data_IF_301757272387
#
_entry.id   IF_301757272387
#
_cell.length_a   1.000
_cell.length_b   1.000
_cell.length_c   1.000
_cell.angle_alpha   90.00
_cell.angle_beta   90.00
_cell.angle_gamma   90.00
#
_symmetry.space_group_name_H-M   'P 1'
#
loop_
_entity.id
_entity.type
_entity.pdbx_description
1 polymer ?
#
# COMPACT_ATOMS: atom_id res chain seq x y z
N UNK A 1 -8.63 -10.39 1.05
CA UNK A 1 -9.25 -9.08 1.59
C UNK A 1 -8.19 -7.96 2.60
N UNK A 2 -7.55 -9.01 3.49
CA UNK A 2 -6.98 -8.70 4.38
C UNK A 2 -5.53 -8.11 4.11
N UNK A 3 -5.08 -9.18 2.78
CA UNK A 3 -3.76 -8.73 2.24
C UNK A 3 -3.63 -7.42 1.41
N UNK A 4 -4.60 -7.30 0.87
CA UNK A 4 -4.87 -5.87 -0.29
C UNK A 4 -4.91 -4.60 0.53
N UNK A 5 -5.67 -5.18 1.96
CA UNK A 5 -5.67 -3.71 2.34
C UNK A 5 -3.97 -3.52 3.42
N UNK A 6 -3.83 -4.86 3.65
CA UNK A 6 -2.17 -4.39 4.11
C UNK A 6 -1.10 -3.64 3.56
N UNK A 7 -1.10 -4.16 2.21
CA UNK A 7 -0.37 -3.80 1.04
C UNK A 7 -0.93 -1.82 1.18
N UNK A 8 -1.73 -1.89 0.95
CA UNK A 8 -2.33 -0.42 0.44
C UNK A 8 -1.59 0.40 1.10
N UNK A 9 -2.35 -0.02 2.89
CA UNK A 9 -1.41 0.66 4.43
C UNK A 9 0.09 0.54 4.89
N UNK A 10 0.93 -0.50 3.71
CA UNK A 10 1.96 -0.24 3.71
C UNK A 10 2.73 0.96 2.61
N UNK A 11 2.23 1.06 1.47
CA UNK A 11 2.07 2.42 0.68
C UNK A 11 1.87 3.55 1.05
N UNK A 12 0.97 3.69 2.16
CA UNK A 12 0.53 4.81 2.50
C UNK A 12 1.21 5.46 3.98
N UNK A 13 2.43 4.50 4.67
CA UNK A 13 2.95 4.93 5.44
C UNK A 13 4.16 5.26 4.77
N UNK A 14 4.79 4.49 3.64
CA UNK A 14 5.89 5.08 2.67
C UNK A 14 5.81 6.24 1.87
N UNK A 15 4.52 6.74 1.97
CA UNK A 15 4.39 8.25 1.49
C UNK A 15 4.40 8.99 2.45
N UNK A 16 3.97 8.34 4.00
CA UNK A 16 4.02 9.43 5.20
C UNK A 16 5.24 9.47 5.53
N UNK A 17 6.01 8.51 5.23
CA UNK A 17 7.50 8.32 5.44
C UNK A 17 7.98 9.64 5.09
N UNK A 18 7.79 9.13 3.66
CA UNK A 18 8.65 10.36 2.65
C UNK A 18 8.17 11.81 3.15
N UNK A 19 7.20 11.85 3.15
CA UNK A 19 6.28 13.17 3.20
C UNK A 19 7.15 14.21 4.45
N UNK A 20 7.23 12.79 5.46
CA UNK A 20 8.16 13.44 6.78
C UNK A 20 8.99 13.96 6.72
N UNK A 21 10.14 12.98 5.72
CA UNK A 21 11.04 13.28 5.56
C UNK A 21 11.39 14.53 4.93
N UNK A 22 10.35 14.52 3.86
CA UNK A 22 10.88 16.24 3.16
C UNK A 22 10.41 17.57 4.14
N UNK A 23 9.75 17.28 5.33
CA UNK A 23 8.78 18.23 6.35
C UNK A 23 9.57 18.75 7.43
N UNK A 24 10.03 17.33 7.98
CA UNK A 24 10.60 17.55 9.35
C UNK A 24 12.09 17.35 9.34
N UNK A 25 13.26 17.62 9.62
CA UNK A 25 14.57 17.35 9.64
C UNK A 25 14.96 16.76 10.81
N UNK A 26 14.28 15.86 11.89
CA UNK A 26 14.80 15.14 12.57
C UNK A 26 13.62 14.14 12.55
N UNK A 27 14.04 12.67 12.64
CA UNK A 27 13.52 11.82 12.75
C UNK A 27 13.42 10.97 13.91
N UNK A 28 12.23 10.71 15.07
CA UNK A 28 12.35 9.26 16.24
C UNK A 28 12.19 8.33 15.80
N UNK A 29 13.09 7.05 16.07
CA UNK A 29 12.46 5.92 15.86
C UNK A 29 11.50 5.57 16.21
N UNK A 30 10.88 5.67 17.05
CA UNK A 30 10.15 5.16 18.37
C UNK A 30 8.56 6.07 17.46
N UNK A 31 8.77 6.63 16.88
CA UNK A 31 7.80 7.60 16.30
C UNK A 31 7.16 6.41 14.25
N UNK A 32 8.27 6.36 14.18
CA UNK A 32 8.34 5.20 12.85
C UNK A 32 7.72 3.97 13.15
N UNK A 33 8.30 3.83 14.47
CA UNK A 33 7.77 2.56 15.00
C UNK A 33 6.47 2.22 15.35
N UNK A 34 5.94 2.86 15.53
CA UNK A 34 4.23 3.46 16.46
C UNK A 34 3.28 3.27 14.78
N UNK A 35 4.15 4.43 14.33
CA UNK A 35 3.63 4.24 12.40
C UNK A 35 3.14 3.19 12.48
N UNK A 36 4.40 1.96 11.73
CA UNK A 36 4.07 1.23 11.15
C UNK A 36 3.33 0.00 11.77
N UNK A 37 3.44 0.39 13.70
CA UNK A 37 2.69 -0.86 14.47
C UNK A 37 1.18 -0.60 14.16
N UNK A 38 0.77 0.80 14.19
CA UNK A 38 -0.60 1.28 13.65
C UNK A 38 -1.12 0.94 12.20
N UNK A 39 -0.78 0.67 11.40
CA UNK A 39 -0.74 0.31 10.21
C UNK A 39 -1.50 -1.26 10.16
N UNK A 40 -0.73 -2.42 11.02
CA UNK A 40 -0.97 -3.77 10.70
C UNK A 40 -2.59 -3.87 11.47
N UNK A 41 -3.06 -2.74 12.81
CA UNK A 41 -4.28 -3.10 13.12
C UNK A 41 -5.31 -3.17 12.20
N UNK A 42 -5.38 -2.42 11.19
CA UNK A 42 -6.61 -2.73 10.26
C UNK A 42 -6.42 -4.02 9.45
N UNK A 43 -5.55 -4.25 9.18
CA UNK A 43 -5.46 -5.97 8.68
C UNK A 43 -5.46 -7.03 9.16
N UNK A 44 -4.89 -7.30 10.93
CA UNK A 44 -4.92 -7.98 11.61
C UNK A 44 -6.41 -8.27 11.94
N UNK A 45 -7.48 -7.13 12.20
CA UNK A 45 -8.42 -7.12 12.40
C UNK A 45 -9.73 -7.52 11.81
N UNK A 46 -9.56 -6.98 10.07
CA UNK A 46 -10.33 -7.79 9.04
C UNK A 46 -9.33 -9.41 8.99
N UNK A 47 -8.41 -9.99 9.37
CA UNK A 47 -8.33 -11.16 9.17
C UNK A 47 -9.06 -11.75 10.50
N UNK A 48 -8.53 -11.21 11.76
CA UNK A 48 -9.70 -12.11 12.69
C UNK A 48 -11.34 -11.89 12.87
N UNK A 49 -11.53 -11.16 12.31
CA UNK A 49 -13.38 -11.19 12.53
C UNK A 49 -14.04 -12.14 12.17
N UNK A 50 -13.90 -12.97 11.03
CA UNK A 50 -14.39 -13.97 10.39
C UNK A 50 -14.02 -15.27 11.10
N UNK A 51 -13.34 -15.11 11.95
CA UNK A 51 -13.04 -16.34 12.62
C UNK A 51 -13.74 -16.27 14.13
N UNK A 52 -14.70 -15.09 14.39
CA UNK A 52 -15.25 -14.97 15.46
C UNK A 52 -16.79 -15.15 15.19
N UNK A 53 -17.22 -15.07 13.81
CA UNK A 53 -18.38 -15.23 13.37
C UNK A 53 -18.81 -16.92 13.54
N UNK A 54 -20.33 -17.06 13.68
CA UNK A 54 -20.76 -18.24 13.72
C UNK A 54 -20.55 -19.22 11.67
N UNK A 55 -20.35 -20.32 12.18
CA UNK A 55 -19.53 -20.83 10.54
C UNK A 55 -21.06 -21.75 10.58
N UNK A 56 -21.65 -21.45 9.65
CA UNK A 56 -22.83 -22.30 8.91
C UNK A 56 -22.33 -22.76 7.71
N UNK A 57 -21.96 -23.71 7.22
CA UNK A 57 -21.51 -23.44 5.54
C UNK A 57 -22.62 -23.95 4.91
N UNK A 58 -24.00 -24.95 5.60
CA UNK A 58 -25.13 -25.19 4.36
C UNK A 58 -26.17 -23.70 4.36
N UNK A 59 -26.17 -22.70 5.50
CA UNK A 59 -26.77 -21.68 4.78
C UNK A 59 -26.69 -21.01 3.95
N UNK A 60 -24.80 -20.48 4.31
CA UNK A 60 -24.24 -19.87 3.13
C UNK A 60 -24.53 -20.35 1.60
N UNK A 61 -24.27 -22.01 1.54
CA UNK A 61 -24.38 -22.46 0.61
C UNK A 61 -25.92 -22.52 -0.10
N UNK A 62 -26.59 -22.44 0.68
CA UNK A 62 -28.57 -22.46 0.24
C UNK A 62 -29.02 -21.34 0.23
N UNK A 63 -28.09 -20.07 0.71
CA UNK A 63 -28.20 -18.35 0.41
C UNK A 63 -27.85 -18.00 -1.09
N UNK A 64 -26.75 -18.42 -0.99
CA UNK A 64 -25.76 -18.18 -2.79
C UNK A 64 -26.61 -18.90 -3.65
N UNK A 65 -27.14 -20.17 -3.77
CA UNK A 65 -27.52 -21.09 -4.52
C UNK A 65 -29.24 -20.07 -4.98
N UNK A 66 -29.55 -19.16 -3.85
CA UNK A 66 -31.16 -18.94 -3.93
C UNK A 66 -29.78 -17.79 -4.77
N UNK A 67 -29.37 -16.87 -4.41
CA UNK A 67 -29.36 -15.60 -5.39
C UNK A 67 -28.21 -15.71 -6.58
N UNK A 68 -27.71 -17.00 -6.84
CA UNK A 68 -26.91 -17.00 -8.38
C UNK A 68 -27.33 -18.08 -8.71
N UNK A 69 -28.63 -18.49 -9.36
CA UNK A 69 -29.00 -19.79 -9.57
C UNK A 69 -28.05 -20.69 -10.72
N UNK A 70 -27.44 -19.46 -11.87
CA UNK A 70 -27.05 -19.86 -12.71
C UNK A 70 -25.41 -20.47 -12.41
N UNK A 71 -24.86 -20.35 -11.35
CA UNK A 71 -23.68 -20.48 -10.88
C UNK A 71 -23.24 -21.86 -10.72
N UNK A 72 -22.65 -23.16 -11.10
CA UNK A 72 -22.07 -24.55 -10.96
C UNK A 72 -21.20 -24.32 -9.54
N UNK A 73 -21.65 -24.26 -8.59
CA UNK A 73 -20.46 -23.87 -7.34
C UNK A 73 -20.38 -25.38 -6.66
N UNK A 74 -20.61 -26.56 -7.38
CA UNK A 74 -20.24 -28.07 -6.92
C UNK A 74 -19.21 -28.37 -6.71
N UNK A 75 -18.62 -28.10 -7.19
CA UNK A 75 -16.92 -28.41 -7.36
C UNK A 75 -16.08 -27.76 -6.14
N UNK A 76 -16.71 -26.66 -5.84
CA UNK A 76 -16.37 -25.97 -4.26
C UNK A 76 -16.77 -25.97 -3.03
N UNK A 77 -17.78 -27.68 -3.28
CA UNK A 77 -18.00 -27.38 -1.76
C UNK A 77 -17.37 -28.17 -0.63
N UNK A 78 -17.42 -27.91 0.43
CA UNK A 78 -17.97 -26.89 1.30
C UNK A 78 -17.22 -25.87 0.97
N UNK A 79 -17.91 -24.23 0.85
CA UNK A 79 -17.36 -23.20 1.02
C UNK A 79 -17.72 -22.23 2.22
N UNK A 80 -16.58 -21.35 2.17
CA UNK A 80 -17.15 -20.54 3.46
C UNK A 80 -17.41 -19.03 3.47
N UNK A 81 -18.19 -18.72 4.39
CA UNK A 81 -18.71 -17.25 4.26
C UNK A 81 -19.42 -17.05 5.70
N UNK A 82 -20.34 -15.63 5.48
CA UNK A 82 -20.89 -15.23 6.36
C UNK A 82 -21.88 -15.39 6.45
N UNK A 83 -22.67 -16.57 6.91
CA UNK A 83 -24.36 -16.98 7.33
C UNK A 83 -25.04 -15.75 7.22
N UNK A 84 -24.67 -15.06 7.92
CA UNK A 84 -25.64 -13.19 8.38
C UNK A 84 -25.16 -12.38 7.58
N UNK A 85 -25.66 -11.60 6.80
CA UNK A 85 -24.97 -10.60 6.20
C UNK A 85 -25.66 -9.46 7.04
N UNK A 86 -26.45 -9.81 7.76
CA UNK A 86 -26.80 -8.31 8.58
C UNK A 86 -25.61 -8.38 10.01
N UNK A 87 -24.78 -9.87 10.30
CA UNK A 87 -23.78 -9.59 11.08
C UNK A 87 -23.18 -8.74 11.81
N UNK A 88 -22.57 -8.48 12.94
CA UNK A 88 -21.90 -7.30 13.06
C UNK A 88 -20.32 -7.50 12.59
N UNK A 89 -19.93 -8.93 12.48
CA UNK A 89 -18.44 -9.27 11.92
C UNK A 89 -18.69 -9.14 10.31
N UNK A 90 -19.74 -8.78 9.27
CA UNK A 90 -19.66 -9.17 8.25
C UNK A 90 -19.46 -7.59 7.99
N UNK A 91 -20.81 -6.61 8.39
CA UNK A 91 -21.05 -5.36 8.09
C UNK A 91 -19.18 -4.35 8.85
N UNK A 92 -18.69 -5.01 9.42
CA UNK A 92 -17.68 -4.26 10.44
C UNK A 92 -16.19 -4.51 9.39
N UNK A 93 -16.48 -5.63 8.95
CA UNK A 93 -15.29 -6.11 7.88
C UNK A 93 -15.37 -5.01 6.47
N UNK A 94 -16.74 -5.34 6.25
CA UNK A 94 -17.18 -4.27 4.76
C UNK A 94 -16.70 -2.91 5.06
N UNK A 95 -16.80 -2.20 6.17
CA UNK A 95 -16.82 -1.08 6.49
C UNK A 95 -15.62 -0.74 6.48
N UNK A 96 -14.40 -1.74 7.05
CA UNK A 96 -12.91 -1.59 6.95
C UNK A 96 -12.56 -1.34 5.67
N UNK A 97 -12.71 -2.57 5.08
CA UNK A 97 -12.41 -2.70 4.18
C UNK A 97 -12.71 -1.44 2.72
N UNK A 98 -13.98 -0.82 2.91
CA UNK A 98 -14.10 0.45 2.20
C UNK A 98 -13.70 1.19 2.63
N UNK A 99 -13.40 1.70 3.68
CA UNK A 99 -12.59 3.15 4.50
C UNK A 99 -11.13 2.74 3.55
N UNK A 100 -10.93 1.56 3.70
CA UNK A 100 -9.44 1.14 3.27
C UNK A 100 -9.17 1.43 1.69
N UNK A 101 -10.32 0.86 1.05
CA UNK A 101 -10.34 0.91 -0.28
C UNK A 101 -10.12 2.63 -1.38
N UNK A 102 -11.19 3.26 -0.33
CA UNK A 102 -11.41 4.88 -0.88
C UNK A 102 -10.17 5.87 0.24
N UNK A 103 -10.20 5.41 1.14
CA UNK A 103 -9.18 6.69 2.15
C UNK A 103 -7.81 6.05 2.23
N UNK A 104 -7.06 5.25 1.65
CA UNK A 104 -5.49 4.88 0.84
C UNK A 104 -5.28 5.66 -0.24
N UNK A 105 -5.92 5.38 -1.32
CA UNK A 105 -5.64 6.18 -2.17
C UNK A 105 -5.98 7.88 -2.16
N UNK A 106 -7.05 8.22 -1.26
CA UNK A 106 -7.43 9.50 -1.51
C UNK A 106 -6.01 10.69 -0.39
N UNK A 107 -5.87 9.37 0.66
CA UNK A 107 -4.58 10.40 1.46
C UNK A 107 -3.76 9.98 0.95
N UNK A 108 -2.70 9.47 -0.05
CA UNK A 108 -1.86 9.14 -0.80
C UNK A 108 -1.54 10.15 -1.56
N UNK A 109 -3.10 10.68 -2.77
CA UNK A 109 -3.39 12.06 -3.25
C UNK A 109 -2.76 13.14 -2.56
N UNK A 110 -3.52 13.29 -1.67
CA UNK A 110 -3.47 14.37 -0.20
C UNK A 110 -1.78 15.05 -0.22
N UNK A 111 -1.29 13.54 0.27
CA UNK A 111 -0.17 13.58 0.62
C UNK A 111 1.04 13.89 -0.54
N UNK A 112 1.09 13.49 -1.42
CA UNK A 112 1.75 13.45 -2.33
C UNK A 112 1.31 15.42 -3.03
N UNK A 113 0.25 15.94 -3.13
CA UNK A 113 -0.21 17.06 -3.83
C UNK A 113 0.77 18.11 -2.75
N UNK A 114 0.62 17.99 -1.04
CA UNK A 114 1.51 19.07 -0.26
C UNK A 114 2.64 18.88 -0.21
N UNK A 115 2.89 17.89 -0.81
CA UNK A 115 4.74 17.38 -0.77
C UNK A 115 5.23 18.15 -2.04
N UNK A 116 4.38 18.15 -2.78
CA UNK A 116 4.83 19.09 -4.30
C UNK A 116 4.74 20.12 -3.84
N UNK A 117 3.79 20.99 -3.22
CA UNK A 117 3.84 22.30 -3.09
C UNK A 117 4.72 22.75 -1.97
N UNK A 118 4.89 22.24 -0.98
CA UNK A 118 6.34 22.38 -0.33
C UNK A 118 7.37 22.42 -0.92
N UNK A 119 7.80 21.69 -1.68
CA UNK A 119 9.14 21.81 -2.62
C UNK A 119 8.86 22.79 -3.71
N UNK A 120 8.03 22.72 -4.49
CA UNK A 120 7.73 24.39 -4.98
C UNK A 120 8.01 25.73 -4.63
N UNK A 121 7.47 25.80 -2.89
CA UNK A 121 7.20 27.30 -2.42
C UNK A 121 8.80 27.26 -1.96
N UNK A 122 9.35 25.59 -1.64
CA UNK A 122 10.66 26.06 -0.90
C UNK A 122 11.77 26.74 -1.80
N UNK A 123 12.23 28.07 -1.15
CA UNK A 123 13.48 28.73 -1.92
C UNK A 123 15.01 28.17 -1.29
N UNK A 124 14.99 27.87 0.08
CA UNK A 124 16.00 27.91 0.58
C UNK A 124 16.59 26.40 -0.05
N UNK A 125 15.89 25.61 -0.36
CA UNK A 125 16.57 24.01 -1.19
C UNK A 125 17.37 24.44 -2.38
N UNK A 126 18.95 24.13 -2.19
CA UNK A 126 19.76 23.77 -3.54
C UNK A 126 19.11 23.08 -4.64
N UNK A 127 19.88 23.41 -5.64
CA UNK A 127 18.86 23.11 -6.99
C UNK A 127 18.79 20.86 -7.03
N UNK A 128 20.04 20.71 -7.15
CA UNK A 128 20.53 19.76 -7.26
C UNK A 128 19.73 18.64 -5.46
N UNK A 129 18.84 19.03 -4.72
CA UNK A 129 18.60 18.57 -3.60
C UNK A 129 16.90 18.98 -4.03
N UNK A 130 16.37 19.70 -4.72
CA UNK A 130 15.22 19.97 -5.48
C UNK A 130 15.10 18.99 -6.68
N UNK A 131 15.92 18.51 -7.34
CA UNK A 131 15.81 17.92 -8.15
C UNK A 131 15.75 16.07 -7.61
N UNK A 132 16.59 15.89 -6.32
CA UNK A 132 15.93 14.84 -5.87
C UNK A 132 14.95 14.57 -5.48
N UNK A 133 14.32 15.62 -4.36
CA UNK A 133 13.09 15.71 -3.53
C UNK A 133 12.47 15.59 -4.79
N UNK A 134 12.07 15.90 -5.66
CA UNK A 134 10.71 16.16 -7.17
C UNK A 134 10.78 14.41 -8.05
N UNK A 135 12.14 14.18 -7.91
CA UNK A 135 12.03 12.23 -8.35
C UNK A 135 11.67 11.64 -7.17
N UNK A 136 12.16 11.87 -5.93
CA UNK A 136 10.90 11.26 -4.98
C UNK A 136 9.30 11.24 -4.83
N UNK A 137 9.18 12.60 -5.33
CA UNK A 137 7.32 12.62 -5.34
C UNK A 137 6.85 12.28 -6.51
N UNK A 138 7.74 12.35 -7.45
CA UNK A 138 7.17 11.75 -8.90
C UNK A 138 7.09 10.00 -8.67
N UNK A 139 7.95 9.35 -7.87
CA UNK A 139 7.88 8.08 -7.81
C UNK A 139 6.70 7.79 -6.85
N UNK A 140 6.47 8.61 -5.44
CA UNK A 140 5.14 8.08 -4.98
C UNK A 140 4.22 8.14 -5.28
N UNK A 141 3.60 9.35 -6.34
CA UNK A 141 2.82 9.72 -7.29
C UNK A 141 1.94 8.72 -8.08
N UNK A 142 3.45 7.71 -8.88
CA UNK A 142 3.27 6.82 -9.55
C UNK A 142 2.71 5.36 -8.42
N UNK A 143 3.19 5.43 -7.54
CA UNK A 143 2.85 4.32 -6.18
C UNK A 143 1.33 4.82 -5.61
N UNK A 144 1.32 6.12 -5.64
CA UNK A 144 -0.41 6.32 -5.27
C UNK A 144 -1.50 6.28 -6.26
N UNK A 145 -1.09 6.07 -7.53
CA UNK A 145 -1.88 5.87 -8.48
C UNK A 145 -2.74 4.08 -8.48
N UNK A 146 -1.42 3.28 -7.67
CA UNK A 146 -1.70 2.06 -7.79
C UNK A 146 -3.30 1.71 -7.13
N UNK A 147 -3.42 1.78 -5.72
CA UNK A 147 -4.25 1.58 -5.34
C UNK A 147 -5.47 2.23 -5.85
N UNK A 148 -5.45 3.54 -6.24
CA UNK A 148 -6.50 3.69 -7.32
C UNK A 148 -7.01 2.78 -8.11
N UNK A 149 -6.03 2.53 -8.94
CA UNK A 149 -6.61 1.57 -10.22
C UNK A 149 -6.81 0.37 -9.57
N UNK A 150 -6.35 -0.82 -8.86
CA UNK A 150 -6.73 -1.75 -7.94
C UNK A 150 -7.68 -1.73 -6.92
N UNK A 151 -8.24 -0.52 -6.42
CA UNK A 151 -9.02 -0.43 -4.67
C UNK A 151 -10.20 -0.17 -5.37
N UNK A 152 -10.35 0.64 -5.88
CA UNK A 152 -11.30 1.80 -6.13
C UNK A 152 -12.43 1.34 -7.22
N UNK A 153 -12.04 0.53 -8.02
CA UNK A 153 -13.11 -0.21 -8.81
C UNK A 153 -13.57 -1.39 -8.51
N UNK A 154 -12.93 -2.05 -7.06
CA UNK A 154 -13.29 -3.24 -6.79
C UNK A 154 -14.54 -3.01 -5.56
N UNK A 155 -14.07 -1.62 -4.66
CA UNK A 155 -15.09 -1.37 -3.83
C UNK A 155 -15.98 -0.76 -4.25
N UNK A 156 -16.14 -0.07 -5.12
CA UNK A 156 -17.12 0.36 -6.22
C UNK A 156 -18.17 -0.69 -6.69
N UNK A 157 -17.55 -1.75 -7.48
CA UNK A 157 -18.07 -2.57 -8.13
C UNK A 157 -19.00 -3.63 -6.85
N UNK A 158 -18.48 -3.31 -5.60
CA UNK A 158 -19.18 -4.59 -4.81
C UNK A 158 -20.30 -3.14 -3.96
N UNK A 159 -20.07 -2.12 -4.01
CA UNK A 159 -21.27 -0.98 -3.67
C UNK A 159 -22.11 -0.93 -4.48
N UNK A 160 -21.90 -1.04 -5.79
CA UNK A 160 -23.11 -1.07 -6.83
C UNK A 160 -23.91 -2.31 -7.17
N UNK A 161 -23.12 -3.79 -6.68
CA UNK A 161 -23.68 -4.44 -6.67
C UNK A 161 -25.12 -4.96 -5.15
N UNK A 162 -24.13 -4.30 -4.00
CA UNK A 162 -25.07 -4.48 -3.16
C UNK A 162 -26.44 -3.66 -2.98
N UNK A 163 -26.12 -1.97 -3.91
CA UNK A 163 -27.48 -1.33 -3.81
C UNK A 163 -28.16 -1.79 -5.43
N UNK A 164 -27.52 -1.96 -6.29
CA UNK A 164 -28.52 -2.32 -7.49
C UNK A 164 -29.40 -4.19 -7.81
N UNK A 165 -28.67 -4.92 -6.94
CA UNK A 165 -28.44 -5.97 -6.98
C UNK A 165 -28.09 -6.69 -8.28
N UNK A 166 -27.46 -6.53 -8.92
CA UNK A 166 -26.61 -6.48 -10.53
C UNK A 166 -25.27 -6.99 -10.35
N UNK A 167 -25.04 -8.09 -10.52
CA UNK A 167 -23.58 -8.76 -10.33
C UNK A 167 -22.76 -7.76 -11.30
N UNK A 168 -21.83 -7.59 -11.01
CA UNK A 168 -20.37 -7.14 -11.82
C UNK A 168 -19.62 -8.32 -12.17
N UNK A 169 -19.72 -9.51 -12.79
CA UNK A 169 -18.39 -10.77 -13.13
C UNK A 169 -17.33 -10.50 -13.21
N UNK A 170 -16.73 -9.44 -13.96
CA UNK A 170 -15.39 -9.05 -14.45
C UNK A 170 -15.04 -8.32 -12.84
N UNK A 171 -15.83 -7.72 -11.66
CA UNK A 171 -15.02 -8.05 -10.87
C UNK A 171 -14.66 -8.85 -9.94
N UNK A 172 -15.82 -10.04 -9.94
CA UNK A 172 -15.63 -11.47 -8.85
C UNK A 172 -14.28 -12.44 -9.47
N UNK A 173 -14.32 -12.46 -10.65
CA UNK A 173 -12.81 -12.85 -11.54
C UNK A 173 -11.54 -11.72 -11.34
N UNK A 174 -11.59 -10.55 -10.97
CA UNK A 174 -10.55 -9.70 -10.69
C UNK A 174 -9.87 -8.94 -9.31
N UNK A 175 -11.17 -9.59 -8.67
CA UNK A 175 -11.21 -9.44 -7.09
C UNK A 175 -9.77 -9.95 -6.78
N UNK A 176 -9.14 -10.46 -6.69
CA UNK A 176 -8.18 -11.26 -6.46
C UNK A 176 -7.03 -11.08 -6.47
N UNK A 177 -6.64 -10.71 -8.41
CA UNK A 177 -5.56 -10.21 -8.99
C UNK A 177 -5.30 -8.65 -8.35
N UNK A 178 -6.75 -8.24 -8.64
CA UNK A 178 -6.48 -6.26 -8.42
C UNK A 178 -6.07 -5.99 -6.83
N UNK A 179 -7.05 -7.08 -5.25
CA UNK A 179 -6.23 -7.06 -4.12
C UNK A 179 -4.42 -7.67 -4.27
N UNK A 180 -3.92 -8.03 -4.67
CA UNK A 180 -2.42 -8.39 -4.83
C UNK A 180 -1.68 -7.57 -5.75
N UNK A 181 -2.01 -6.82 -6.53
CA UNK A 181 -1.25 -6.04 -7.50
C UNK A 181 -0.77 -4.67 -7.00
N UNK A 182 -1.07 -3.84 -6.27
CA UNK A 182 -0.20 -3.08 -5.12
C UNK A 182 1.08 -3.79 -4.36
N UNK A 183 0.83 -4.92 -3.91
CA UNK A 183 1.82 -5.61 -3.30
C UNK A 183 3.17 -5.92 -4.12
N UNK A 184 2.54 -6.14 -5.52
CA UNK A 184 3.28 -6.98 -6.24
C UNK A 184 4.55 -5.75 -7.31
N UNK A 185 3.42 -5.01 -7.68
CA UNK A 185 3.88 -3.63 -8.27
C UNK A 185 4.37 -2.51 -7.12
N UNK A 186 4.48 -2.33 -6.52
CA UNK A 186 5.02 -1.26 -5.22
C UNK A 186 6.41 -1.50 -5.29
N UNK A 187 7.10 -3.03 -4.70
CA UNK A 187 8.15 -3.06 -4.73
C UNK A 187 9.05 -2.67 -6.18
N UNK A 188 8.48 -3.19 -7.19
CA UNK A 188 9.42 -2.92 -8.37
C UNK A 188 9.09 -1.39 -8.61
N UNK A 189 8.21 -0.79 -8.70
CA UNK A 189 8.35 0.95 -8.66
C UNK A 189 9.17 1.34 -7.77
N UNK A 190 9.41 0.81 -6.42
CA UNK A 190 10.58 1.49 -5.79
C UNK A 190 12.11 1.41 -6.21
N UNK A 191 12.43 -0.14 -6.77
CA UNK A 191 13.37 -0.91 -7.02
C UNK A 191 13.65 0.01 -8.35
N UNK A 192 12.86 0.82 -9.13
CA UNK A 192 13.26 1.73 -10.18
C UNK A 192 13.42 3.13 -10.01
N UNK A 193 12.23 3.43 -9.38
CA UNK A 193 12.60 5.28 -9.11
C UNK A 193 13.49 5.68 -8.20
N UNK A 194 13.58 4.89 -6.69
CA UNK A 194 14.65 4.93 -5.86
C UNK A 194 16.54 4.51 -5.89
N UNK A 195 16.89 5.75 -6.14
CA UNK A 195 18.19 5.66 -6.60
C UNK A 195 19.04 4.83 -5.24
N UNK A 196 19.13 4.28 -4.14
CA UNK A 196 19.84 3.56 -3.67
C UNK A 196 19.15 2.21 -3.82
N UNK A 197 18.35 1.82 -3.78
CA UNK A 197 17.55 0.37 -4.34
C UNK A 197 18.06 0.27 -5.70
N UNK A 198 17.57 0.98 -6.41
CA UNK A 198 18.72 0.68 -8.02
C UNK A 198 19.72 0.39 -8.27
N UNK A 199 20.95 1.06 -7.18
CA UNK A 199 21.97 0.59 -7.44
C UNK A 199 22.50 -0.49 -6.20
N UNK A 200 21.55 -0.37 -5.20
CA UNK A 200 21.50 -2.00 -4.64
C UNK A 200 21.68 -3.05 -5.42
N UNK A 201 20.66 -3.24 -6.73
CA UNK A 201 20.00 -4.21 -7.40
C UNK A 201 21.37 -4.69 -8.62
N UNK A 202 21.34 -3.45 -8.84
CA UNK A 202 22.52 -3.59 -10.09
C UNK A 202 24.10 -3.59 -9.30
N UNK A 203 24.25 -3.95 -7.87
CA UNK A 203 25.53 -4.66 -7.41
C UNK A 203 25.10 -5.52 -6.96
N UNK A 204 24.32 -6.24 -7.00
CA UNK A 204 23.32 -7.46 -6.45
C UNK A 204 23.45 -8.46 -7.63
N UNK A 205 23.34 -8.07 -8.72
CA UNK A 205 23.32 -8.32 -10.33
C UNK A 205 24.42 -8.74 -11.27
N UNK A 206 24.34 -7.47 -11.24
CA UNK A 206 26.11 -6.95 -12.25
C UNK A 206 27.59 -7.13 -11.23
N UNK A 207 27.30 -7.56 -10.09
CA UNK A 207 28.66 -7.81 -9.23
C UNK A 207 30.04 -6.95 -9.25
N UNK A 208 29.22 -5.44 -9.40
CA UNK A 208 30.68 -4.69 -9.60
C UNK A 208 31.35 -4.66 -8.28
N UNK A 209 32.31 -5.29 -8.52
CA UNK A 209 33.72 -4.83 -7.64
C UNK A 209 33.76 -3.49 -7.51
N UNK A 210 33.50 -2.55 -6.73
CA UNK A 210 33.76 -1.32 -6.29
C UNK A 210 34.88 -1.45 -5.59
N UNK A 211 36.21 -0.76 -5.75
CA UNK A 211 37.38 -0.96 -4.79
C UNK A 211 36.90 -0.03 -3.84
N UNK A 212 37.42 -0.27 -2.55
CA UNK A 212 36.66 0.34 -1.42
C UNK A 212 37.70 2.05 -1.73
N UNK A 213 37.53 3.02 -1.90
CA UNK A 213 38.08 4.15 -2.04
C UNK A 213 38.19 4.23 -0.95
N UNK A 214 39.55 3.99 0.01
CA UNK A 214 40.06 4.01 1.41
C UNK A 214 40.49 5.67 1.43
N UNK A 215 39.58 6.50 1.28
CA UNK A 215 39.73 7.84 1.84
C UNK A 215 41.39 7.78 2.74
N UNK A 216 42.00 7.77 2.43
CA UNK A 216 43.41 8.52 2.88
C UNK A 216 42.93 9.91 3.64
N UNK A 217 43.03 9.85 4.58
CA UNK A 217 43.17 11.54 4.90
C UNK A 217 44.55 11.46 5.62
N UNK A 218 45.12 12.33 4.69
CA UNK A 218 46.33 12.81 4.50
C UNK A 218 46.23 13.98 5.85
N UNK A 219 47.02 13.64 6.91
CA UNK A 219 46.84 14.83 7.70
C UNK A 219 48.17 15.45 7.35
N UNK A 220 47.73 16.66 6.59
CA UNK A 220 48.60 18.18 6.16
C UNK A 220 48.85 18.70 7.76
N UNK A 221 49.90 18.12 8.68
CA UNK A 221 50.48 18.97 9.59
C UNK A 221 50.92 20.22 9.14
N UNK A 222 50.67 21.69 8.96
CA UNK A 222 51.22 22.46 8.39
C UNK A 222 51.81 22.35 10.15
N UNK A 223 53.75 22.53 10.19
CA UNK A 223 53.95 23.38 10.79
C UNK A 223 54.37 24.38 10.45
N UNK A 224 54.21 25.98 11.22
CA UNK A 224 54.16 27.14 11.07
C UNK A 224 55.93 27.10 11.39
N UNK A 225 56.61 28.41 10.35
CA UNK A 225 58.21 28.38 10.78
C UNK A 225 58.16 29.67 11.81
N UNK A 226 58.81 29.48 12.72
CA UNK A 226 59.34 30.18 13.57
C UNK A 226 60.64 31.16 12.99
#
# INVERSE_FOLDING_TARGET
MACGLAAGLAILITVIFRFLSLTINRFTKRRNFILILSSYIAPVYVLIIPFTARWDFYSVQLATAFEHPTYNLTSYYPFPGFSDVKSFEFLSATLVIGLGGYGIPISCLVLTTKGLRLIKNNQQMADKTKEQARKLIHGLIVQSILPVIAYVPMVSSYIYTQTTGNEVLLSEYLTLVTSALPGLVDPAISCYFIIPFRHAIIDLFCQKRRPRDVIIINNHSSVAPT
#
